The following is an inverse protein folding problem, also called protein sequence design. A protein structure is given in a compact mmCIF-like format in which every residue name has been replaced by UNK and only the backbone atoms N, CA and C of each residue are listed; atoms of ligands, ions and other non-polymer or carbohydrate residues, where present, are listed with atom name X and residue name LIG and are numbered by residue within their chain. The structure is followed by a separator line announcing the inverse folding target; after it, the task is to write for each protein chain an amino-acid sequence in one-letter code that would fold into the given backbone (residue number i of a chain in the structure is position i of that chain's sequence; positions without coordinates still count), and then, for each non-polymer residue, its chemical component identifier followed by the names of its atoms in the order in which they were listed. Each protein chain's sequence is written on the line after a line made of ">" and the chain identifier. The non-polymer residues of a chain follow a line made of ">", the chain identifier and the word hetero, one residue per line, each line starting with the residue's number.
data_IF_580736807973
#
_entry.id   IF_580736807973
#
_cell.length_a   1.000
_cell.length_b   1.000
_cell.length_c   1.000
_cell.angle_alpha   90.00
_cell.angle_beta   90.00
_cell.angle_gamma   90.00
#
_symmetry.space_group_name_H-M   'P 1'
#
loop_
_entity.id
_entity.type
_entity.pdbx_description
1 polymer ?
#
# COMPACT_ATOMS: atom_id res chain seq x y z
N UNK A 1 14.82 3.61 -13.27
CA UNK A 1 13.23 4.73 -13.43
C UNK A 1 12.27 3.71 -14.12
N UNK A 2 10.98 3.50 -13.81
CA UNK A 2 10.11 2.53 -14.44
C UNK A 2 8.94 3.18 -14.43
N UNK A 3 9.19 4.52 -15.26
CA UNK A 3 7.63 5.22 -15.65
C UNK A 3 6.59 4.26 -16.52
N UNK A 4 5.42 3.67 -16.07
CA UNK A 4 4.82 3.26 -17.13
C UNK A 4 3.44 4.04 -16.57
N UNK A 5 3.15 4.90 -16.82
CA UNK A 5 2.05 5.58 -16.94
C UNK A 5 0.86 4.96 -18.25
N UNK A 6 0.31 3.63 -17.84
CA UNK A 6 -0.57 3.23 -18.79
C UNK A 6 -2.24 3.59 -18.16
N UNK A 7 -3.31 4.62 -18.84
CA UNK A 7 -4.47 4.28 -19.35
C UNK A 7 -5.77 3.98 -18.24
N UNK A 8 -4.74 4.26 -16.58
CA UNK A 8 -6.16 3.75 -15.44
C UNK A 8 -7.58 4.83 -15.74
N UNK A 9 -8.62 3.76 -16.54
CA UNK A 9 -9.81 4.63 -16.60
C UNK A 9 -10.92 4.00 -15.41
N UNK A 10 -10.12 3.87 -14.42
CA UNK A 10 -10.73 4.15 -13.07
C UNK A 10 -10.19 5.36 -12.14
N UNK A 11 -10.96 5.98 -11.60
CA UNK A 11 -11.20 7.18 -10.51
C UNK A 11 -9.83 6.91 -9.91
N UNK A 12 -9.02 7.35 -9.65
CA UNK A 12 -8.30 7.67 -8.54
C UNK A 12 -9.00 7.78 -7.43
N UNK A 13 -8.76 6.74 -6.67
CA UNK A 13 -9.26 6.79 -5.03
C UNK A 13 -8.56 8.15 -4.19
N UNK A 14 -9.20 9.01 -3.86
CA UNK A 14 -8.17 9.59 -2.79
C UNK A 14 -7.40 8.93 -2.22
N UNK A 15 -6.19 8.99 -1.29
CA UNK A 15 -5.56 8.33 0.03
C UNK A 15 -6.35 9.06 1.16
N UNK A 16 -7.27 8.12 2.23
CA UNK A 16 -7.68 8.98 2.83
C UNK A 16 -6.31 9.47 3.77
N UNK A 17 -7.00 10.09 4.49
CA UNK A 17 -6.19 10.40 5.53
C UNK A 17 -5.53 9.81 6.74
N UNK A 18 -6.48 8.78 7.31
CA UNK A 18 -5.90 7.36 8.60
C UNK A 18 -4.88 6.89 7.66
N UNK A 19 -4.78 6.11 6.29
CA UNK A 19 -4.03 5.58 5.55
C UNK A 19 -2.57 6.38 5.84
N UNK A 20 -2.59 7.34 5.27
CA UNK A 20 -1.21 8.26 5.19
C UNK A 20 -0.52 7.99 6.17
N UNK A 21 -1.58 8.44 7.61
CA UNK A 21 -1.10 8.74 8.84
C UNK A 21 -0.61 7.85 9.27
N UNK A 22 -0.84 6.76 8.90
CA UNK A 22 -0.09 5.33 9.60
C UNK A 22 0.61 4.88 8.92
N UNK A 23 0.78 4.66 7.39
CA UNK A 23 2.09 5.13 6.33
C UNK A 23 3.22 5.63 7.22
N UNK A 24 2.62 7.17 7.59
CA UNK A 24 3.81 8.12 7.94
C UNK A 24 4.39 7.66 10.01
N UNK A 25 3.07 6.92 10.31
CA UNK A 25 3.63 6.97 11.68
C UNK A 25 4.51 5.27 11.62
N UNK A 26 4.12 4.79 10.42
CA UNK A 26 5.31 3.15 10.53
C UNK A 26 6.80 3.24 9.71
N UNK A 27 6.55 4.84 9.32
CA UNK A 27 7.84 4.78 8.32
C UNK A 27 7.72 3.86 6.91
N UNK A 28 6.35 3.43 5.97
CA UNK A 28 6.23 2.73 5.24
C UNK A 28 5.56 3.25 4.42
N UNK A 29 5.84 4.92 4.33
CA UNK A 29 5.55 5.50 3.12
C UNK A 29 6.64 5.71 1.47
N UNK A 30 7.98 4.74 1.60
CA UNK A 30 8.41 4.68 0.90
C UNK A 30 8.14 3.28 0.24
N UNK A 31 8.30 2.14 1.04
CA UNK A 31 7.27 1.14 0.63
C UNK A 31 6.17 1.16 -0.37
N UNK A 32 5.46 2.19 0.16
CA UNK A 32 4.33 2.19 -0.27
C UNK A 32 4.33 3.13 -2.06
N UNK A 33 4.97 4.00 -2.00
CA UNK A 33 5.76 4.49 -2.90
C UNK A 33 6.79 3.43 -4.17
N UNK A 34 7.07 3.05 -3.74
CA UNK A 34 7.48 1.52 -4.57
C UNK A 34 6.74 0.91 -5.09
N UNK A 35 5.63 0.72 -4.45
CA UNK A 35 4.26 -0.18 -4.73
C UNK A 35 4.22 0.48 -6.14
N UNK A 36 3.21 -0.37 -7.30
CA UNK A 36 3.44 0.41 -8.85
C UNK A 36 1.79 0.79 -7.94
N UNK A 37 1.59 2.29 -9.22
CA UNK A 37 0.39 2.95 -8.83
C UNK A 37 -1.50 2.13 -8.87
N UNK A 38 -1.46 0.88 -9.35
CA UNK A 38 -2.59 0.18 -9.10
C UNK A 38 -2.63 -0.34 -8.09
N UNK A 39 -1.86 -1.00 -7.92
CA UNK A 39 -1.58 -1.89 -5.60
C UNK A 39 -1.79 -0.73 -5.27
N UNK A 40 -1.59 0.74 -5.61
CA UNK A 40 -1.91 2.24 -4.21
C UNK A 40 -3.12 2.48 -4.60
N UNK A 41 -3.84 2.06 -5.41
CA UNK A 41 -5.44 2.34 -5.98
C UNK A 41 -6.06 1.45 -5.55
N UNK A 42 -5.91 0.22 -5.65
CA UNK A 42 -6.77 -1.02 -5.02
C UNK A 42 -6.76 -1.13 -3.44
N UNK A 43 -5.76 -0.91 -2.63
CA UNK A 43 -5.97 -0.98 -1.75
C UNK A 43 -6.59 0.13 -0.83
N UNK A 44 -6.21 1.75 -1.50
CA UNK A 44 -6.84 2.55 -1.29
C UNK A 44 -8.60 2.17 -1.60
N UNK A 45 -8.99 1.42 -2.81
CA UNK A 45 -10.24 1.56 -2.98
C UNK A 45 -10.65 0.07 -1.91
N UNK A 46 -10.19 -1.10 -1.85
CA UNK A 46 -10.04 -2.29 -0.95
C UNK A 46 -10.73 -1.73 0.69
N UNK A 47 -9.58 -0.38 1.06
CA UNK A 47 -9.81 0.24 2.61
C UNK A 47 -11.47 0.77 1.82
N UNK A 48 -11.39 1.54 1.46
CA UNK A 48 -12.60 2.50 1.35
C UNK A 48 -14.28 2.08 1.08
N UNK A 49 -14.02 0.71 0.21
CA UNK A 49 -15.19 0.05 0.36
C UNK A 49 -15.58 -0.90 1.57
N UNK A 50 -14.85 -0.72 2.48
CA UNK A 50 -15.17 -1.14 3.78
C UNK A 50 -16.11 0.04 4.57
N UNK A 51 -17.36 -0.27 5.19
CA UNK A 51 -18.53 0.46 5.16
C UNK A 51 -17.79 0.92 6.89
N UNK A 52 -17.83 -0.06 7.65
CA UNK A 52 -17.49 0.05 9.14
C UNK A 52 -15.78 0.33 9.23
N UNK A 53 -15.56 1.31 9.99
CA UNK A 53 -14.48 1.78 10.68
C UNK A 53 -13.40 1.27 11.48
N UNK A 54 -14.07 -0.06 11.57
CA UNK A 54 -13.22 -1.15 12.75
C UNK A 54 -12.48 -1.98 11.20
N UNK A 55 -13.47 -1.94 10.25
CA UNK A 55 -13.18 -2.82 9.16
C UNK A 55 -12.06 -2.17 7.96
N UNK A 56 -12.28 -0.75 7.95
CA UNK A 56 -11.12 -0.08 7.59
C UNK A 56 -9.95 -0.04 7.78
N UNK A 57 -9.94 0.08 9.36
CA UNK A 57 -8.75 -0.31 10.06
C UNK A 57 -8.35 -1.57 10.06
N UNK A 58 -8.84 -2.60 10.10
CA UNK A 58 -8.33 -3.80 9.99
C UNK A 58 -7.56 -4.41 8.67
N UNK A 59 -8.87 -3.42 7.67
CA UNK A 59 -7.93 -3.87 6.29
C UNK A 59 -6.80 -2.88 6.68
N UNK A 60 -6.87 -1.67 6.68
CA UNK A 60 -5.28 -0.98 6.82
C UNK A 60 -4.35 -1.41 7.86
N UNK A 61 -4.50 -2.13 8.30
CA UNK A 61 -3.21 -2.82 9.51
C UNK A 61 -3.05 -4.24 8.68
N UNK A 62 -3.53 -4.81 7.87
CA UNK A 62 -3.29 -5.73 6.73
C UNK A 62 -2.57 -5.44 6.25
N UNK A 63 -3.08 -3.90 5.32
CA UNK A 63 -1.69 -3.41 3.91
C UNK A 63 -0.47 -3.00 4.99
N UNK A 64 -0.22 -2.70 5.88
CA UNK A 64 0.78 -2.37 6.69
C UNK A 64 1.47 -3.41 7.14
N UNK A 65 1.28 -4.86 7.73
CA UNK A 65 1.84 -5.66 7.40
C UNK A 65 2.26 -6.36 6.65
N UNK A 66 1.89 -6.47 4.99
CA UNK A 66 2.07 -7.03 4.08
C UNK A 66 3.38 -5.47 3.35
N UNK A 67 3.25 -4.44 3.77
CA UNK A 67 4.24 -3.87 2.94
C UNK A 67 4.96 -3.71 4.09
N UNK A 68 5.25 -3.97 6.01
CA UNK A 68 5.96 -3.97 6.49
C UNK A 68 7.12 -5.38 6.07
N UNK A 69 6.50 -6.59 5.87
CA UNK A 69 6.97 -7.82 5.69
C UNK A 69 7.78 -7.54 4.32
N UNK A 70 7.06 -6.77 3.08
CA UNK A 70 7.61 -7.08 2.12
C UNK A 70 7.72 -8.16 0.93
N UNK A 71 7.05 -7.76 -0.18
CA UNK A 71 7.14 -9.06 -1.41
C UNK A 71 5.85 -9.87 -1.21
N UNK A 72 4.80 -8.95 -0.52
CA UNK A 72 3.36 -9.76 -0.47
C UNK A 72 2.55 -8.59 -1.10
N UNK A 73 1.45 -9.53 -1.51
CA UNK A 73 0.31 -8.22 -2.50
C UNK A 73 -0.79 -9.52 -1.53
N UNK A 74 -2.15 -9.20 -1.56
CA UNK A 74 -2.86 -10.01 -0.55
C UNK A 74 -3.03 -11.64 -0.57
N UNK A 75 -1.88 -12.01 0.53
CA UNK A 75 -1.53 -12.98 0.77
C UNK A 75 -0.66 -13.72 -0.37
N UNK A 76 -0.65 -13.13 -1.12
CA UNK A 76 0.65 -14.04 -2.53
C UNK A 76 2.10 -13.38 -2.50
N UNK A 77 3.03 -14.20 -2.49
CA UNK A 77 3.96 -13.55 -3.21
C UNK A 77 4.45 -12.93 -4.17
N UNK A 78 4.71 -11.90 -4.41
CA UNK A 78 4.63 -10.62 -5.51
C UNK A 78 5.75 -9.82 -5.61
N UNK A 79 6.77 -10.63 -6.65
CA UNK A 79 7.61 -10.45 -6.95
C UNK A 79 8.35 -8.50 -7.20
N UNK A 80 7.53 -8.05 -7.84
CA UNK A 80 8.00 -6.17 -7.76
C UNK A 80 7.14 -5.44 -6.41
N UNK A 81 6.17 -5.95 -5.07
CA UNK A 81 6.21 -6.26 -4.22
C UNK A 81 7.12 -6.45 -3.31
N UNK A 82 8.74 -6.87 -3.73
CA UNK A 82 9.55 -7.09 -3.24
C UNK A 82 10.57 -6.26 -2.45
N UNK A 83 10.50 -5.76 -1.01
CA UNK A 83 11.72 -4.57 -1.00
C UNK A 83 13.12 -5.13 -1.05
N UNK A 84 13.54 -4.31 -1.84
CA UNK A 84 14.78 -4.66 -1.83
C UNK A 84 15.40 -3.85 -0.38
N UNK A 85 15.19 -4.50 0.75
CA UNK A 85 15.92 -4.60 1.94
C UNK A 85 17.27 -3.16 1.79
N UNK A 86 17.15 -1.68 1.90
CA UNK A 86 18.26 -0.73 2.23
C UNK A 86 17.52 -1.11 3.78
N UNK A 87 17.78 -2.39 4.65
CA UNK A 87 17.95 -2.06 6.51
C UNK A 87 19.48 -1.52 6.21
N UNK A 88 19.80 -0.04 6.21
CA UNK A 88 20.44 0.63 6.83
C UNK A 88 20.41 0.92 8.58
N UNK A 89 21.18 -0.09 9.56
CA UNK A 89 21.48 0.26 10.63
C UNK A 89 20.38 0.83 11.81
N UNK A 90 20.03 0.28 12.71
CA UNK A 90 20.76 0.68 14.23
C UNK A 90 20.94 -0.73 15.30
#
# INVERSE_FOLDING_TARGET
>A
MAEKDSRLKRPRHPMPKFVKRALEERGLMEDYKERPAYQQNDYVGWIAEAKKSETQERRLQQMLDELERGGVYMNMEHQPSRKETTKDQR
#
